data_IF_993820091829
#
_entry.id   IF_993820091829
#
_cell.length_a   1.000
_cell.length_b   1.000
_cell.length_c   1.000
_cell.angle_alpha   90.00
_cell.angle_beta   90.00
_cell.angle_gamma   90.00
#
_symmetry.space_group_name_H-M   'P 1'
#
loop_
_entity.id
_entity.type
_entity.pdbx_description
1 polymer ?
#
# COMPACT_ATOMS: atom_id res chain seq x y z
N UNK A 1 -11.12 -5.25 32.35
CA UNK A 1 -10.67 -5.34 31.48
C UNK A 1 -10.61 -4.39 29.92
N UNK A 2 -10.63 -3.55 29.79
CA UNK A 2 -10.71 -2.83 28.35
C UNK A 2 -9.87 -3.74 27.05
N UNK A 3 -10.60 -3.66 26.11
CA UNK A 3 -9.78 -4.10 24.98
C UNK A 3 -8.84 -2.57 24.36
N UNK A 4 -7.80 -2.99 24.97
CA UNK A 4 -6.51 -1.53 24.11
C UNK A 4 -6.91 -1.47 22.88
N UNK A 5 -7.79 -0.19 22.11
CA UNK A 5 -7.95 0.33 21.39
C UNK A 5 -6.49 0.48 20.48
N UNK A 6 -6.83 -0.63 19.60
CA UNK A 6 -5.56 -1.08 18.97
C UNK A 6 -5.19 0.26 18.18
N UNK A 7 -4.44 1.25 17.56
CA UNK A 7 -4.16 2.40 17.33
C UNK A 7 -4.69 2.19 15.64
N UNK A 8 -6.00 2.97 15.43
CA UNK A 8 -6.86 3.38 14.03
C UNK A 8 -5.71 3.29 13.38
N UNK A 9 -6.28 2.68 12.02
CA UNK A 9 -5.59 2.07 10.73
C UNK A 9 -5.01 3.65 10.16
N UNK A 10 -4.01 3.55 9.83
CA UNK A 10 -3.71 5.03 8.75
C UNK A 10 -4.61 4.87 7.25
N UNK A 11 -5.22 3.95 7.30
CA UNK A 11 -6.15 3.69 5.69
C UNK A 11 -7.36 3.74 6.05
N UNK A 12 -8.57 4.24 5.16
CA UNK A 12 -9.86 3.84 5.42
C UNK A 12 -10.32 2.62 5.78
N UNK A 13 -11.16 2.72 6.64
CA UNK A 13 -11.71 1.54 7.53
C UNK A 13 -12.36 0.51 6.25
N UNK A 14 -12.92 1.35 5.23
CA UNK A 14 -14.13 0.88 4.26
C UNK A 14 -13.16 0.10 3.58
N UNK A 15 -11.43 0.18 3.31
CA UNK A 15 -11.12 -0.72 2.55
C UNK A 15 -11.05 -1.96 3.24
N UNK A 16 -11.03 -2.20 5.03
CA UNK A 16 -11.10 -3.30 6.03
C UNK A 16 -9.70 -3.44 5.69
N UNK A 17 -9.20 -4.78 6.32
CA UNK A 17 -7.68 -5.31 6.20
C UNK A 17 -7.15 -5.58 5.50
N UNK A 18 -5.55 -5.27 4.89
CA UNK A 18 -4.61 -5.72 4.11
C UNK A 18 -4.49 -6.72 4.17
N UNK A 19 -3.99 -7.12 2.61
CA UNK A 19 -3.33 -8.69 2.68
C UNK A 19 -1.88 -8.30 2.94
N UNK A 20 -1.39 -7.00 3.14
CA UNK A 20 -0.39 -6.92 2.95
C UNK A 20 0.24 -5.45 3.42
N UNK A 21 0.99 -4.76 4.58
CA UNK A 21 1.61 -3.83 4.69
C UNK A 21 2.71 -3.62 5.41
N UNK A 22 3.16 -2.41 5.17
CA UNK A 22 4.46 -2.22 5.43
C UNK A 22 5.18 -0.67 5.42
N UNK A 23 6.00 -0.61 5.61
CA UNK A 23 6.53 0.78 6.00
C UNK A 23 8.26 1.17 6.48
N UNK A 24 8.85 1.88 5.78
CA UNK A 24 10.49 2.05 6.06
C UNK A 24 10.64 3.70 5.77
N UNK A 25 11.30 4.04 5.99
CA UNK A 25 12.15 5.46 5.44
C UNK A 25 11.29 6.61 5.13
N UNK A 26 10.00 6.61 6.11
CA UNK A 26 9.11 7.46 6.49
C UNK A 26 8.06 7.29 4.62
N UNK A 27 8.06 5.82 4.43
CA UNK A 27 7.33 5.62 3.39
C UNK A 27 6.49 4.51 4.13
N UNK A 28 5.16 4.12 3.42
CA UNK A 28 4.85 3.07 4.55
C UNK A 28 3.01 2.49 2.99
N UNK A 29 2.58 1.44 3.17
CA UNK A 29 2.00 1.01 1.68
C UNK A 29 0.82 -0.21 3.18
N UNK A 30 0.04 -0.14 2.03
CA UNK A 30 -0.98 -0.94 2.34
C UNK A 30 -2.16 -1.68 1.33
N UNK A 31 -1.85 -3.00 1.07
CA UNK A 31 -2.52 -3.63 -0.57
C UNK A 31 -3.54 -4.57 0.38
N UNK A 32 -4.76 -4.43 -0.65
CA UNK A 32 -6.53 -4.64 -0.41
C UNK A 32 -6.56 -5.01 -1.63
N UNK A 33 -6.24 -6.57 -1.64
CA UNK A 33 -6.98 -7.47 -3.16
C UNK A 33 -7.87 -7.68 -3.09
N UNK A 34 -8.81 -7.64 -2.59
CA UNK A 34 -10.99 -7.57 -2.48
C UNK A 34 -10.99 -6.32 -3.14
N UNK A 35 -10.42 -5.27 -2.63
CA UNK A 35 -11.07 -3.82 -2.85
C UNK A 35 -10.13 -3.37 -4.40
N UNK A 36 -9.17 -4.28 -4.88
CA UNK A 36 -8.06 -3.67 -5.99
C UNK A 36 -7.70 -2.68 -5.63
N UNK A 37 -7.02 -1.89 -4.13
CA UNK A 37 -6.71 -0.50 -3.85
C UNK A 37 -5.21 -0.76 -3.82
N UNK A 38 -4.38 -0.09 -3.92
CA UNK A 38 -3.25 -0.06 -3.08
C UNK A 38 -2.43 1.11 -2.57
N UNK A 39 -2.26 1.52 -1.32
CA UNK A 39 -2.42 2.92 -0.63
C UNK A 39 -1.03 2.69 -0.39
N UNK A 40 -0.45 4.06 -0.92
CA UNK A 40 1.32 4.20 -0.67
C UNK A 40 0.91 5.74 0.15
N UNK A 41 1.79 6.05 1.02
CA UNK A 41 2.07 7.24 2.03
C UNK A 41 3.46 7.45 2.13
N UNK A 42 3.49 8.67 1.24
CA UNK A 42 5.06 9.08 1.42
C UNK A 42 5.28 9.96 2.02
N UNK A 43 6.26 10.88 2.93
CA UNK A 43 5.80 11.98 3.52
C UNK A 43 4.91 12.41 3.94
N UNK A 44 3.71 11.50 4.20
CA UNK A 44 2.80 12.06 4.82
C UNK A 44 1.18 12.54 4.04
N UNK A 45 2.10 11.92 2.66
CA UNK A 45 1.07 12.20 1.18
C UNK A 45 0.60 10.56 0.79
N UNK A 46 -0.37 10.49 1.04
CA UNK A 46 -1.29 9.39 0.67
C UNK A 46 -2.26 9.28 -0.82
N UNK A 47 -1.16 8.17 -1.07
CA UNK A 47 -1.84 8.07 -2.92
C UNK A 47 -2.38 6.89 -2.82
N UNK A 48 -3.61 6.67 -3.73
CA UNK A 48 -4.44 5.38 -3.83
C UNK A 48 -4.19 5.38 -5.50
N UNK A 49 -3.78 3.30 -5.66
CA UNK A 49 -3.53 3.24 -6.80
C UNK A 49 -4.45 2.05 -6.85
N UNK A 50 -5.16 1.95 -8.20
CA UNK A 50 -5.34 0.83 -8.74
C UNK A 50 -4.24 -0.23 -8.89
N UNK A 51 -4.75 -1.82 -7.75
CA UNK A 51 -3.94 -2.56 -7.93
C UNK A 51 -4.05 -3.23 -9.37
N UNK A 52 -5.51 -3.65 -9.72
CA UNK A 52 -5.89 -4.63 -10.67
C UNK A 52 -5.99 -5.90 -10.50
N UNK A 53 -5.38 -6.79 -10.73
CA UNK A 53 -5.01 -8.10 -10.23
C UNK A 53 -3.57 -8.67 -9.87
N UNK A 54 -3.13 -7.38 -9.37
CA UNK A 54 -1.17 -7.91 -8.65
C UNK A 54 -1.52 -8.34 -7.48
N UNK A 55 -1.12 -9.16 -7.13
CA UNK A 55 -0.91 -9.89 -5.87
C UNK A 55 0.49 -9.33 -5.54
N UNK A 56 0.42 -8.34 -4.79
CA UNK A 56 1.76 -7.69 -3.83
C UNK A 56 2.20 -8.74 -2.79
N UNK A 57 3.07 -9.16 -2.86
CA UNK A 57 4.25 -9.85 -1.71
C UNK A 57 5.16 -8.74 -1.00
N UNK A 58 5.81 -7.90 -1.90
CA UNK A 58 6.59 -6.97 -0.73
C UNK A 58 6.64 -5.61 -2.07
N UNK A 59 7.72 -4.59 -1.20
CA UNK A 59 8.18 -3.55 -1.76
C UNK A 59 9.68 -3.48 -2.00
N UNK A 60 10.38 -2.27 -3.05
CA UNK A 60 11.69 -1.99 -3.21
C UNK A 60 11.65 -0.69 -3.34
N UNK A 61 12.28 -0.11 -1.98
CA UNK A 61 11.98 1.47 -2.31
C UNK A 61 13.73 1.80 -3.14
N UNK A 62 14.28 2.81 -3.62
CA UNK A 62 15.34 3.55 -4.15
C UNK A 62 15.32 4.85 -3.41
N UNK A 63 15.88 4.95 -3.14
CA UNK A 63 16.24 6.30 -2.70
C UNK A 63 16.24 7.53 -3.78
N UNK A 64 15.16 8.17 -3.71
CA UNK A 64 14.96 9.36 -4.27
C UNK A 64 13.75 8.58 -6.02
N UNK A 65 13.68 7.38 -5.89
CA UNK A 65 12.68 7.17 -6.77
C UNK A 65 11.35 6.34 -6.25
N UNK A 66 10.31 6.26 -7.42
CA UNK A 66 9.40 5.65 -6.64
C UNK A 66 9.52 4.47 -6.34
N UNK A 67 8.65 3.86 -5.64
CA UNK A 67 8.99 2.67 -5.31
C UNK A 67 8.41 1.38 -6.21
N UNK A 68 8.98 0.62 -6.54
CA UNK A 68 8.21 -1.13 -6.94
C UNK A 68 7.71 -2.12 -6.11
N UNK A 69 6.80 -2.83 -6.28
CA UNK A 69 6.21 -3.65 -5.63
C UNK A 69 6.56 -4.70 -6.22
N UNK A 70 6.75 -6.35 -5.76
CA UNK A 70 6.68 -7.07 -5.75
C UNK A 70 5.69 -7.78 -6.14
N UNK A 71 5.30 -8.24 -7.41
CA UNK A 71 3.64 -9.19 -7.81
C UNK A 71 4.19 -10.32 -8.30
N UNK A 72 3.02 -11.26 -8.62
CA UNK A 72 2.97 -12.48 -9.20
C UNK A 72 3.51 -12.44 -10.52
N UNK A 73 3.48 -11.88 -10.73
CA UNK A 73 4.36 -11.67 -12.59
C UNK A 73 5.35 -10.66 -12.73
N UNK A 74 5.98 -10.15 -11.96
CA UNK A 74 7.42 -9.85 -11.51
C UNK A 74 7.15 -8.40 -10.83
N UNK A 75 8.17 -7.06 -11.04
CA UNK A 75 7.97 -6.00 -10.06
C UNK A 75 7.46 -5.02 -11.08
N UNK A 76 6.36 -4.38 -10.28
CA UNK A 76 5.59 -2.87 -10.98
C UNK A 76 6.33 -1.63 -10.37
N UNK A 77 5.89 -0.85 -11.07
CA UNK A 77 6.39 0.85 -10.73
C UNK A 77 4.82 1.11 -10.23
N UNK A 78 4.93 1.95 -9.00
CA UNK A 78 3.88 2.53 -8.65
C UNK A 78 3.41 4.06 -9.59
N UNK A 79 4.16 4.33 -10.29
CA UNK A 79 3.90 5.49 -11.41
C UNK A 79 2.76 4.27 -12.94
N UNK A 80 3.30 3.06 -13.08
CA UNK A 80 2.76 2.41 -13.78
C UNK A 80 0.86 2.24 -13.14
N UNK A 81 0.94 2.41 -12.49
CA UNK A 81 -0.78 1.93 -11.73
C UNK A 81 -1.38 3.38 -11.76
N UNK A 82 -2.79 2.92 -12.30
CA UNK A 82 -3.68 4.32 -12.19
C UNK A 82 -3.98 4.72 -10.73
N UNK A 83 -3.91 5.90 -10.50
CA UNK A 83 -3.76 6.64 -9.37
C UNK A 83 -5.57 6.87 -9.46
N UNK A 84 -6.10 6.21 -8.23
CA UNK A 84 -7.75 6.50 -8.68
C UNK A 84 -7.93 7.59 -7.03
N UNK A 85 -9.18 8.37 -6.85
CA UNK A 85 -9.74 8.59 -5.71
C UNK A 85 -10.64 7.69 -5.00
#
# INVERSE_FOLDING_TARGET
>A
MEPMKGSEPWWPQELGQPSSSGGQDGMRYAFFPDKRRLLVETDGKLVTYDSSDHRISGVSQSNGRAPSFTTQNGDVNVNDLKVVD
#
